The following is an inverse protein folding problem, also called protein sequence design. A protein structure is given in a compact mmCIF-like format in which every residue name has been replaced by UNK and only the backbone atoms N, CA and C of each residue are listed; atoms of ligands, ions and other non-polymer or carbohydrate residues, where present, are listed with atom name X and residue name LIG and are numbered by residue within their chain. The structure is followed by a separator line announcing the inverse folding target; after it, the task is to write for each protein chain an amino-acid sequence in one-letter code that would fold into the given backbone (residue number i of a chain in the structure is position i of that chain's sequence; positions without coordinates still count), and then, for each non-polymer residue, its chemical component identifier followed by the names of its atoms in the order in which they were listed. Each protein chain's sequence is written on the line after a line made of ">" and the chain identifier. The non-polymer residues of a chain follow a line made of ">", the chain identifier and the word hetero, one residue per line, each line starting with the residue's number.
data_IF_063566283208
#
_entry.id   IF_063566283208
#
_cell.length_a   1.000
_cell.length_b   1.000
_cell.length_c   1.000
_cell.angle_alpha   90.00
_cell.angle_beta   90.00
_cell.angle_gamma   90.00
#
_symmetry.space_group_name_H-M   'P 1'
#
loop_
_entity.id
_entity.type
_entity.pdbx_description
1 polymer ?
#
# COMPACT_ATOMS: atom_id res chain seq x y z
N UNK A 1 -14.97 -0.15 -8.04
CA UNK A 1 -13.76 -0.11 -8.53
C UNK A 1 -12.98 -1.95 -8.70
N UNK A 2 -12.84 -1.86 -9.64
CA UNK A 2 -12.57 -3.86 -10.17
C UNK A 2 -11.05 -3.60 -9.41
N UNK A 3 -10.74 -4.78 -8.78
CA UNK A 3 -9.91 -4.75 -8.01
C UNK A 3 -8.31 -5.33 -8.53
N UNK A 4 -8.48 -5.58 -10.19
CA UNK A 4 -7.36 -5.60 -10.46
C UNK A 4 -6.93 -4.13 -11.81
N UNK A 5 -7.60 -3.31 -11.62
CA UNK A 5 -8.07 -2.26 -12.51
C UNK A 5 -7.26 -1.17 -11.72
N UNK A 6 -7.89 -1.11 -10.63
CA UNK A 6 -7.11 -0.50 -8.88
C UNK A 6 -5.40 0.22 -9.71
N UNK A 7 -4.67 -0.69 -9.46
CA UNK A 7 -3.35 -0.15 -9.91
C UNK A 7 -2.84 0.39 -11.61
N UNK A 8 -3.93 0.45 -12.56
CA UNK A 8 -3.76 0.84 -13.83
C UNK A 8 -4.71 2.60 -13.70
N UNK A 9 -5.33 2.56 -12.51
CA UNK A 9 -5.97 3.46 -12.66
C UNK A 9 -5.43 4.07 -11.62
N UNK A 10 -4.89 3.81 -10.62
CA UNK A 10 -3.85 4.68 -9.98
C UNK A 10 -2.30 4.94 -10.64
N UNK A 11 -2.12 4.62 -11.35
CA UNK A 11 -0.98 5.04 -12.52
C UNK A 11 -1.33 5.72 -12.83
N UNK A 12 -2.55 5.96 -13.67
CA UNK A 12 -3.17 6.96 -14.50
C UNK A 12 -3.20 8.20 -13.60
N UNK A 13 -4.11 7.70 -12.69
CA UNK A 13 -4.44 8.55 -11.48
C UNK A 13 -3.06 10.00 -11.34
N UNK A 14 -1.95 9.36 -10.90
CA UNK A 14 -0.45 9.52 -10.34
C UNK A 14 -0.47 10.49 -11.93
N UNK A 15 0.03 10.20 -12.83
CA UNK A 15 0.19 10.80 -14.05
C UNK A 15 -0.74 11.66 -14.38
N UNK A 16 -1.85 11.96 -14.06
CA UNK A 16 -2.69 13.16 -14.36
C UNK A 16 -2.55 13.85 -13.35
N UNK A 17 -2.37 13.62 -12.56
CA UNK A 17 -1.95 14.07 -11.01
C UNK A 17 -4.13 14.48 -10.48
N UNK A 18 -4.86 13.69 -10.90
CA UNK A 18 -6.26 13.62 -10.60
C UNK A 18 -6.06 13.00 -8.78
N UNK A 19 -5.78 13.88 -8.13
CA UNK A 19 -5.79 13.53 -6.45
C UNK A 19 -7.32 13.15 -5.80
N UNK A 20 -8.09 13.57 -7.16
CA UNK A 20 -9.56 13.06 -6.74
C UNK A 20 -9.94 11.54 -6.61
N UNK A 21 -9.40 11.13 -7.38
CA UNK A 21 -8.91 9.59 -8.31
C UNK A 21 -8.39 8.64 -7.29
N UNK A 22 -7.26 8.93 -6.93
CA UNK A 22 -5.96 8.48 -5.86
C UNK A 22 -6.80 8.82 -4.83
N UNK A 23 -7.88 9.43 -4.17
CA UNK A 23 -8.40 9.27 -2.74
C UNK A 23 -9.51 8.63 -3.02
N UNK A 24 -10.21 8.75 -3.82
CA UNK A 24 -11.36 7.45 -4.18
C UNK A 24 -10.72 6.04 -4.23
N UNK A 25 -9.63 5.44 -5.62
CA UNK A 25 -8.80 4.75 -5.24
C UNK A 25 -8.30 4.04 -3.52
N UNK A 26 -8.09 5.39 -3.09
CA UNK A 26 -7.25 4.80 -1.80
C UNK A 26 -8.40 4.29 -0.49
N UNK A 27 -9.53 5.18 -0.62
CA UNK A 27 -10.77 4.39 0.00
C UNK A 27 -11.33 3.41 -0.35
N UNK A 28 -11.56 3.18 -1.54
CA UNK A 28 -11.68 2.03 -1.92
C UNK A 28 -10.61 0.26 -1.64
N UNK A 29 -9.91 0.31 -2.05
CA UNK A 29 -8.22 -0.40 -1.03
C UNK A 29 -9.13 -0.39 0.52
N UNK A 30 -8.75 0.74 1.01
CA UNK A 30 -8.84 0.60 2.38
C UNK A 30 -10.45 -0.21 2.90
N UNK A 31 -11.36 0.20 2.35
CA UNK A 31 -12.55 -0.94 2.60
C UNK A 31 -12.67 -2.25 2.00
N UNK A 32 -11.63 -2.63 0.76
CA UNK A 32 -11.96 -3.95 0.22
C UNK A 32 -10.76 -4.63 1.29
N UNK A 33 -11.72 -5.59 1.89
CA UNK A 33 -10.79 -6.45 2.71
C UNK A 33 -10.65 -7.94 2.07
N UNK A 34 -10.72 -7.98 0.80
CA UNK A 34 -10.64 -8.80 -0.39
C UNK A 34 -9.01 -8.84 -0.70
N UNK A 35 -8.48 -7.59 -0.81
CA UNK A 35 -7.41 -7.38 -1.59
C UNK A 35 -6.19 -7.96 -0.52
N UNK A 36 -5.32 -8.44 -0.43
CA UNK A 36 -3.83 -8.23 0.72
C UNK A 36 -3.51 -7.24 1.17
N UNK A 37 -3.28 -7.47 2.22
CA UNK A 37 -2.64 -6.27 2.81
C UNK A 37 -2.03 -5.91 2.49
N UNK A 38 -0.50 -6.86 2.36
CA UNK A 38 0.60 -6.57 1.48
C UNK A 38 0.41 -5.97 0.27
N UNK A 39 -0.39 -6.23 -0.72
CA UNK A 39 -0.30 -5.59 -1.98
C UNK A 39 -1.41 -4.18 -1.43
N UNK A 40 -2.05 -3.80 -0.84
CA UNK A 40 -2.32 -2.69 -0.25
C UNK A 40 -1.25 -1.81 0.04
N UNK A 41 -0.59 -2.26 0.82
CA UNK A 41 0.83 -1.92 1.08
C UNK A 41 1.95 -1.30 0.45
N UNK A 42 2.00 -2.23 -1.10
CA UNK A 42 2.93 -1.68 -1.71
C UNK A 42 2.27 -0.93 -2.71
N UNK A 43 1.19 -0.64 -2.89
CA UNK A 43 0.62 0.77 -3.57
C UNK A 43 0.56 1.81 -2.70
N UNK A 44 0.38 1.64 -1.39
CA UNK A 44 0.74 2.66 -0.49
C UNK A 44 2.18 3.79 -0.80
N UNK A 45 3.22 2.65 -0.66
CA UNK A 45 4.65 3.14 -0.88
C UNK A 45 4.63 3.37 -2.39
N UNK A 46 4.30 3.11 -3.21
CA UNK A 46 4.29 3.20 -4.88
C UNK A 46 3.59 4.77 -5.22
N UNK A 47 2.51 4.62 -4.81
CA UNK A 47 1.73 5.75 -5.02
C UNK A 47 1.77 6.61 -3.93
N UNK A 48 2.66 6.93 -2.77
CA UNK A 48 2.79 7.45 -1.92
C UNK A 48 1.40 7.86 -1.31
N UNK A 49 0.36 6.98 -0.84
CA UNK A 49 -0.61 7.03 0.17
C UNK A 49 -0.69 7.12 1.70
N UNK A 50 -0.31 7.97 2.15
CA UNK A 50 0.11 7.95 3.26
C UNK A 50 -0.74 7.68 3.81
N UNK A 51 -1.97 7.87 4.20
CA UNK A 51 -3.33 7.85 4.70
C UNK A 51 -3.45 6.33 4.68
N UNK A 52 -3.25 5.11 3.58
CA UNK A 52 -3.55 3.95 3.28
C UNK A 52 -2.08 3.07 3.89
N UNK A 53 -0.70 3.74 3.87
CA UNK A 53 0.14 3.47 4.50
C UNK A 53 0.36 3.32 6.31
N UNK A 54 -0.68 4.53 6.69
CA UNK A 54 -0.86 4.69 8.15
C UNK A 54 -2.06 3.67 8.63
N UNK A 55 -3.08 3.55 7.48
CA UNK A 55 -3.94 2.47 7.98
C UNK A 55 -3.40 0.79 7.80
N UNK A 56 -3.09 0.85 7.09
CA UNK A 56 -2.43 -0.97 7.11
C UNK A 56 -1.37 -0.88 8.27
N UNK A 57 -0.39 0.25 8.80
CA UNK A 57 0.79 -0.01 10.00
C UNK A 57 -0.32 -0.30 11.05
N UNK A 58 -1.64 0.80 11.04
CA UNK A 58 -2.37 0.62 12.33
C UNK A 58 -3.21 -0.79 11.87
N UNK A 59 -3.59 -1.70 11.14
CA UNK A 59 -4.22 -2.89 11.09
C UNK A 59 -2.91 -3.70 11.61
N UNK A 60 -1.64 -3.38 11.01
CA UNK A 60 -1.22 -4.40 12.15
C UNK A 60 0.01 -4.23 13.24
N UNK A 61 -0.61 -5.00 14.10
CA UNK A 61 -0.46 -4.84 15.46
C UNK A 61 1.37 -4.79 15.93
N UNK A 62 1.56 -5.40 14.90
CA UNK A 62 3.41 -5.97 15.27
C UNK A 62 4.15 -6.02 14.37
N UNK A 63 4.60 -4.74 13.92
CA UNK A 63 6.22 -4.72 13.00
C UNK A 63 6.90 -6.02 12.77
N UNK A 64 7.09 -6.96 13.21
CA UNK A 64 7.38 -8.07 13.00
C UNK A 64 6.45 -9.23 12.04
N UNK A 65 4.81 -9.21 12.55
CA UNK A 65 4.25 -9.70 11.76
C UNK A 65 3.75 -9.02 10.37
N UNK A 66 4.28 -7.59 10.39
CA UNK A 66 4.33 -6.98 9.13
C UNK A 66 5.61 -7.73 7.91
N UNK A 67 6.72 -7.84 9.08
CA UNK A 67 7.94 -7.66 8.53
C UNK A 67 8.30 -9.11 7.66
N UNK A 68 7.65 -10.07 8.51
CA UNK A 68 7.74 -11.75 8.01
C UNK A 68 6.30 -11.88 7.10
N UNK A 69 5.51 -11.26 6.87
CA UNK A 69 4.18 -11.07 5.49
C UNK A 69 5.11 -10.54 4.56
N UNK A 70 6.11 -9.65 4.64
CA UNK A 70 6.82 -8.55 4.12
C UNK A 70 7.86 -10.03 3.31
N UNK A 71 8.26 -10.57 4.46
CA UNK A 71 9.41 -11.77 3.58
C UNK A 71 9.02 -12.25 2.98
N UNK A 72 7.64 -12.73 3.33
CA UNK A 72 6.69 -14.07 2.59
C UNK A 72 6.38 -13.51 1.33
N UNK A 73 6.18 -12.41 1.37
CA UNK A 73 5.94 -11.74 -0.39
C UNK A 73 6.94 -11.27 -1.23
N UNK A 74 7.28 -12.17 -2.44
CA UNK A 74 8.26 -12.17 -3.33
C UNK A 74 8.11 -10.61 -3.65
N UNK A 75 7.31 -9.72 -3.59
CA UNK A 75 6.85 -8.32 -3.78
C UNK A 75 7.84 -7.66 -2.83
N UNK A 76 8.82 -7.52 -1.69
CA UNK A 76 9.38 -7.52 -0.74
C UNK A 76 10.78 -6.46 -1.30
N UNK A 77 11.03 -7.03 -2.66
CA UNK A 77 12.41 -6.46 -3.25
C UNK A 77 11.71 -5.35 -4.01
N UNK A 78 10.36 -5.34 -4.00
CA UNK A 78 10.29 -4.11 -5.02
C UNK A 78 10.08 -2.93 -3.95
N UNK A 79 9.46 -2.89 -2.61
CA UNK A 79 8.86 -2.23 -2.18
C UNK A 79 10.27 -1.04 -2.04
N UNK A 80 10.70 0.56 -2.21
CA UNK A 80 11.16 1.51 -1.95
C UNK A 80 12.53 1.65 -1.08
N UNK A 81 13.29 2.21 -0.73
CA UNK A 81 14.20 2.25 0.41
C UNK A 81 13.80 3.05 1.43
N UNK A 82 12.47 4.07 1.19
CA UNK A 82 11.88 4.92 2.11
C UNK A 82 11.03 3.89 3.21
N UNK A 83 10.37 2.70 2.27
CA UNK A 83 9.51 1.58 3.15
C UNK A 83 10.48 0.81 3.75
N UNK A 84 11.24 0.10 3.40
CA UNK A 84 12.12 -0.47 4.60
C UNK A 84 12.69 0.63 5.32
N UNK A 85 12.83 1.76 5.12
CA UNK A 85 13.81 2.33 6.54
C UNK A 85 12.00 2.44 7.83
N UNK A 86 11.21 3.24 6.90
CA UNK A 86 9.88 3.25 8.01
C UNK A 86 9.49 1.81 8.61
N UNK A 87 9.48 0.76 8.05
CA UNK A 87 9.53 -0.74 8.73
C UNK A 87 10.71 -0.63 9.90
N UNK A 88 12.11 -0.45 9.37
CA UNK A 88 12.68 -0.93 9.69
C UNK A 88 13.23 0.40 11.91
N UNK A 89 12.59 1.11 11.42
CA UNK A 89 12.27 2.53 12.09
C UNK A 89 10.84 1.78 13.48
N UNK A 90 10.28 0.87 13.12
CA UNK A 90 9.00 0.57 13.82
C UNK A 90 9.36 -0.67 14.39
N UNK A 91 10.63 -1.54 14.05
CA UNK A 91 10.80 -2.27 14.87
C UNK A 91 11.71 -2.42 15.48
#
# INVERSE_FOLDING_TARGET
>A
IADRSVPHILKLADQFQMERVVKQSEKHLMKSTSFDEMKKLLLADQYRLASLQDQCLDSFTNATELAEKLKLCPEYDIFSADMKVAICDRI
#
